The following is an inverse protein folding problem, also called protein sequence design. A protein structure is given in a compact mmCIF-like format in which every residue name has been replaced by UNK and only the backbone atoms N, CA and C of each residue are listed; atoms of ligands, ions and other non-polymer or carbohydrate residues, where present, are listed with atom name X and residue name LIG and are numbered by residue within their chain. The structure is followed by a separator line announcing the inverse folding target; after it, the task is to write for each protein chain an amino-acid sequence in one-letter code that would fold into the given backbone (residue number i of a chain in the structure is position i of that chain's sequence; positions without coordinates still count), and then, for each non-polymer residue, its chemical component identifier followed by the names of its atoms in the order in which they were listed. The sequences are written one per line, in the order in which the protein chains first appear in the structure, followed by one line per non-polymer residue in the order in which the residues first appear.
data_IF_842232644633
#
_entry.id   IF_842232644633
#
_cell.length_a   1.000
_cell.length_b   1.000
_cell.length_c   1.000
_cell.angle_alpha   90.00
_cell.angle_beta   90.00
_cell.angle_gamma   90.00
#
_symmetry.space_group_name_H-M   'P 1'
#
loop_
_entity.id
_entity.type
_entity.pdbx_description
1 polymer ?
#
# COMPACT_ATOMS: atom_id res chain seq x y z
N UNK A 1 -0.74 16.81 14.23
CA UNK A 1 0.17 16.71 13.58
C UNK A 1 0.77 15.31 13.55
N UNK A 2 1.08 15.20 11.92
CA UNK A 2 1.40 13.43 11.68
C UNK A 2 2.97 13.42 12.14
N UNK A 3 3.00 12.38 12.60
CA UNK A 3 4.29 11.74 13.12
C UNK A 3 4.50 10.26 12.00
N UNK A 4 5.42 10.25 10.88
CA UNK A 4 5.70 9.37 10.58
C UNK A 4 6.30 7.77 10.81
N UNK A 5 6.98 8.46 12.07
CA UNK A 5 7.26 7.29 13.07
C UNK A 5 6.96 6.51 13.95
N UNK A 6 5.45 7.02 14.45
CA UNK A 6 4.66 6.67 15.10
C UNK A 6 4.16 5.09 14.65
N UNK A 7 4.49 4.09 15.92
CA UNK A 7 4.09 3.02 15.42
C UNK A 7 2.51 2.47 16.17
N UNK A 8 1.91 2.22 14.88
CA UNK A 8 -0.05 1.97 15.51
C UNK A 8 -0.13 1.55 16.16
N UNK A 9 0.94 0.54 16.44
CA UNK A 9 0.47 -0.83 17.17
C UNK A 9 0.64 -0.42 18.74
N UNK A 10 0.95 0.53 18.91
CA UNK A 10 1.35 1.00 20.66
C UNK A 10 -0.35 1.38 20.85
N UNK A 11 -1.03 2.30 20.09
CA UNK A 11 -2.52 2.65 20.35
C UNK A 11 -3.47 1.56 19.75
N UNK A 12 -3.33 0.51 19.26
CA UNK A 12 -4.22 -0.77 18.92
C UNK A 12 -4.89 -1.46 19.79
N UNK A 13 -4.02 -1.49 21.00
CA UNK A 13 -4.41 -2.21 21.83
C UNK A 13 -4.20 -3.99 21.92
N UNK A 14 -3.15 -4.34 21.04
CA UNK A 14 -2.95 -5.56 20.67
C UNK A 14 -3.73 -6.23 19.45
N UNK A 15 -4.35 -5.40 18.95
CA UNK A 15 -5.80 -5.67 17.79
C UNK A 15 -5.13 -5.55 16.44
N UNK A 16 -5.32 -5.34 15.30
CA UNK A 16 -5.32 -4.96 14.22
C UNK A 16 -4.95 -3.62 14.24
N UNK A 17 -4.45 -2.53 13.66
CA UNK A 17 -4.10 -1.35 14.10
C UNK A 17 -4.56 -0.77 12.49
N UNK A 18 -5.08 -1.71 11.48
CA UNK A 18 -5.75 -1.03 10.76
C UNK A 18 -7.83 -0.56 10.98
N UNK A 19 -7.76 -1.63 12.19
CA UNK A 19 -8.94 -1.44 12.30
C UNK A 19 -9.12 -0.47 13.96
N UNK A 20 -8.09 -0.65 14.74
CA UNK A 20 -7.91 -0.03 16.13
C UNK A 20 -7.38 0.73 16.18
N UNK A 21 -6.44 1.63 15.41
CA UNK A 21 -5.06 2.63 15.47
C UNK A 21 -6.09 3.62 15.16
N UNK A 22 -7.01 4.64 16.44
CA UNK A 22 -7.29 6.04 16.30
C UNK A 22 -6.22 6.69 15.73
N UNK A 23 -4.81 6.70 15.79
CA UNK A 23 -3.78 7.23 15.36
C UNK A 23 -3.67 7.46 13.70
N UNK A 24 -3.49 5.70 13.41
CA UNK A 24 -3.55 5.66 12.50
C UNK A 24 -5.02 6.36 11.04
N UNK A 25 -6.04 6.11 11.70
CA UNK A 25 -7.12 6.54 11.30
C UNK A 25 -6.75 8.40 11.14
N UNK A 26 -6.62 8.62 12.17
CA UNK A 26 -6.19 9.92 11.89
C UNK A 26 -5.53 10.52 10.84
N UNK A 27 -4.27 10.16 10.58
CA UNK A 27 -3.34 10.26 9.49
C UNK A 27 -4.29 9.84 8.36
N UNK A 28 -4.51 9.02 8.19
CA UNK A 28 -5.25 8.55 6.74
C UNK A 28 -6.07 10.36 6.62
N UNK A 29 -7.31 10.05 7.64
CA UNK A 29 -7.82 11.63 7.30
C UNK A 29 -7.32 12.76 7.19
N UNK A 30 -5.95 13.26 8.09
CA UNK A 30 -5.34 14.12 7.63
C UNK A 30 -4.20 14.23 6.49
N UNK A 31 -3.56 13.36 6.09
CA UNK A 31 -3.05 13.09 4.71
C UNK A 31 -3.39 13.29 3.34
N UNK A 32 -4.80 12.56 3.35
CA UNK A 32 -6.00 12.02 1.88
C UNK A 32 -6.39 13.27 1.89
N UNK A 33 -6.75 14.31 2.89
CA UNK A 33 -7.63 15.18 2.42
C UNK A 33 -6.87 16.58 1.97
N UNK A 34 -6.48 16.14 0.87
CA UNK A 34 -6.08 17.30 -0.18
C UNK A 34 -6.85 17.19 -1.48
N UNK A 35 -5.76 17.96 -2.78
CA UNK A 35 -6.37 18.47 -3.86
C UNK A 35 -6.44 17.18 -4.88
N UNK A 36 -7.50 16.92 -5.50
CA UNK A 36 -6.75 15.95 -6.77
C UNK A 36 -6.47 16.59 -7.68
N UNK A 37 -5.42 15.98 -8.52
CA UNK A 37 -4.70 15.84 -9.50
C UNK A 37 -5.69 17.19 -10.51
N UNK A 38 -7.25 17.40 -10.36
CA UNK A 38 -7.86 18.11 -11.17
C UNK A 38 -8.51 19.25 -10.71
N UNK A 39 -7.96 19.67 -9.48
CA UNK A 39 -7.58 20.58 -8.29
C UNK A 39 -8.77 20.54 -7.29
N UNK A 40 -10.24 19.32 -7.94
CA UNK A 40 -11.08 19.01 -6.76
C UNK A 40 -10.32 18.55 -5.28
N UNK A 41 -10.74 19.22 -4.30
CA UNK A 41 -11.13 18.79 -3.11
C UNK A 41 -11.15 17.03 -2.97
N UNK A 42 -10.48 16.23 -1.81
CA UNK A 42 -10.99 15.16 -1.60
C UNK A 42 -10.55 15.53 0.12
N UNK A 43 -12.07 14.89 0.63
CA UNK A 43 -12.19 15.33 1.76
C UNK A 43 -12.27 13.64 2.55
N UNK A 44 -11.89 13.35 3.67
CA UNK A 44 -12.29 12.50 4.79
C UNK A 44 -12.99 12.34 5.08
N UNK A 45 -14.35 11.61 5.27
CA UNK A 45 -15.34 12.16 6.29
C UNK A 45 -15.23 11.12 7.31
N UNK A 46 -15.41 11.52 8.50
CA UNK A 46 -14.95 10.11 9.68
C UNK A 46 -16.34 9.76 10.31
N UNK A 47 -16.89 8.52 9.84
CA UNK A 47 -18.29 8.21 10.27
C UNK A 47 -17.82 6.85 11.44
N UNK A 48 -16.86 6.99 12.24
CA UNK A 48 -16.58 6.69 13.41
C UNK A 48 -15.83 4.80 13.39
N UNK A 49 -16.83 4.43 12.44
CA UNK A 49 -15.82 2.70 12.12
C UNK A 49 -14.83 2.81 10.76
N UNK A 50 -15.29 3.97 10.26
CA UNK A 50 -14.79 4.13 8.69
C UNK A 50 -14.62 5.55 8.47
N UNK A 51 -13.84 5.90 7.35
CA UNK A 51 -13.84 6.74 6.83
C UNK A 51 -14.37 6.90 5.15
N UNK A 52 -15.09 7.66 5.06
CA UNK A 52 -15.45 7.89 3.16
C UNK A 52 -14.42 8.97 2.91
N UNK A 53 -13.85 8.85 1.63
CA UNK A 53 -13.02 9.32 0.63
C UNK A 53 -14.50 9.93 -0.39
N UNK A 54 -14.97 11.76 -0.02
CA UNK A 54 -15.45 12.35 -1.09
C UNK A 54 -14.68 13.24 -1.65
N UNK A 55 -14.98 13.70 -2.83
CA UNK A 55 -15.16 14.98 -3.91
C UNK A 55 -16.04 15.80 -3.95
N UNK A 56 -16.89 15.40 -3.22
CA UNK A 56 -18.35 16.56 -3.28
C UNK A 56 -19.17 15.79 -3.94
N UNK A 57 -18.56 14.83 -4.70
CA UNK A 57 -19.60 14.29 -6.10
C UNK A 57 -20.07 12.61 -5.87
N UNK A 58 -19.08 12.34 -5.41
CA UNK A 58 -18.93 10.40 -5.58
C UNK A 58 -18.11 10.43 -4.13
N UNK A 59 -18.65 9.17 -3.22
CA UNK A 59 -18.59 9.18 -1.81
C UNK A 59 -18.33 7.55 -1.69
N UNK A 60 -16.80 7.21 -0.90
CA UNK A 60 -16.56 5.71 -1.02
C UNK A 60 -16.12 5.55 0.09
N UNK A 61 -16.38 4.54 0.83
CA UNK A 61 -15.86 3.84 1.57
C UNK A 61 -14.47 3.40 1.55
N UNK A 62 -13.57 4.27 2.55
CA UNK A 62 -12.09 3.41 2.28
C UNK A 62 -11.77 2.72 3.85
N UNK A 63 -10.56 1.95 3.50
CA UNK A 63 -10.37 0.90 4.74
C UNK A 63 -8.68 1.47 4.47
N UNK A 64 -7.93 1.59 5.57
CA UNK A 64 -6.24 1.45 5.66
C UNK A 64 -6.17 0.11 5.14
N UNK A 65 -5.14 -0.50 4.50
CA UNK A 65 -4.73 -1.55 4.07
C UNK A 65 -3.02 -1.52 4.28
N UNK A 66 -2.32 -2.34 4.86
CA UNK A 66 -0.76 -2.15 5.36
C UNK A 66 0.09 -2.92 3.95
N UNK A 67 0.58 -2.18 3.50
CA UNK A 67 1.57 -2.91 1.95
C UNK A 67 2.74 -3.70 2.29
N UNK A 68 3.20 -3.72 3.88
CA UNK A 68 4.45 -4.54 4.19
C UNK A 68 3.70 -5.95 3.67
N UNK A 69 4.70 -6.88 2.99
CA UNK A 69 4.28 -8.64 2.69
C UNK A 69 5.51 -8.93 2.93
N UNK A 70 5.62 -9.39 4.25
CA UNK A 70 7.01 -10.44 4.49
C UNK A 70 6.82 -11.47 4.80
N UNK A 71 5.87 -12.54 4.24
CA UNK A 71 5.49 -13.86 4.17
C UNK A 71 5.76 -14.67 5.73
N UNK A 72 6.37 -14.16 6.91
CA UNK A 72 6.89 -14.90 7.96
C UNK A 72 5.27 -15.82 8.04
N UNK A 73 4.03 -15.15 8.32
CA UNK A 73 3.17 -16.23 8.57
C UNK A 73 2.71 -17.17 7.63
N UNK A 74 4.03 -17.67 6.55
CA UNK A 74 3.38 -18.32 5.13
C UNK A 74 4.04 -19.52 5.80
N UNK A 75 3.18 -20.75 5.94
CA UNK A 75 3.84 -22.48 6.04
C UNK A 75 4.89 -22.48 5.34
N UNK A 76 4.38 -22.32 4.00
CA UNK A 76 5.39 -22.13 2.61
C UNK A 76 6.88 -21.44 2.40
N UNK A 77 6.83 -20.45 3.74
CA UNK A 77 7.88 -19.57 3.21
C UNK A 77 8.66 -20.37 4.66
N UNK A 78 8.00 -20.72 5.95
CA UNK A 78 8.71 -21.21 6.81
C UNK A 78 10.24 -21.31 7.39
N UNK A 79 10.66 -22.03 6.24
CA UNK A 79 12.53 -22.72 6.26
C UNK A 79 12.92 -21.29 5.62
N UNK A 80 12.44 -20.53 4.46
CA UNK A 80 13.43 -19.56 4.26
C UNK A 80 13.45 -18.25 5.41
N UNK A 81 12.03 -18.14 5.84
CA UNK A 81 12.45 -16.76 7.52
C UNK A 81 13.08 -17.37 8.10
N UNK A 82 12.79 -18.88 8.89
CA UNK A 82 13.64 -19.14 10.70
C UNK A 82 15.23 -18.99 9.78
N UNK A 83 15.95 -19.39 8.38
CA UNK A 83 17.19 -18.72 8.53
C UNK A 83 17.67 -18.03 8.13
N UNK A 84 16.81 -17.19 8.15
CA UNK A 84 17.26 -15.27 7.64
C UNK A 84 17.66 -14.47 8.78
N UNK A 85 18.39 -13.23 8.27
CA UNK A 85 19.46 -12.59 9.38
C UNK A 85 17.99 -12.33 10.33
N UNK A 86 18.58 -11.78 11.88
CA UNK A 86 17.22 -11.56 12.91
C UNK A 86 17.28 -9.97 12.49
N UNK A 87 18.07 -9.43 12.42
CA UNK A 87 18.51 -8.14 11.89
C UNK A 87 17.62 -7.45 10.92
N UNK A 88 17.88 -8.24 9.89
CA UNK A 88 16.51 -8.20 8.87
C UNK A 88 15.69 -8.50 8.96
N UNK A 89 14.89 -9.21 9.82
CA UNK A 89 13.42 -9.32 10.23
C UNK A 89 13.21 -8.14 11.49
N UNK A 90 14.23 -7.52 12.31
CA UNK A 90 13.36 -6.86 13.10
C UNK A 90 13.83 -5.57 12.14
N UNK A 91 14.39 -4.95 11.22
CA UNK A 91 14.76 -3.92 10.60
C UNK A 91 13.20 -4.00 10.10
N UNK A 92 12.66 -4.76 9.38
CA UNK A 92 11.38 -4.32 8.73
C UNK A 92 10.55 -4.39 9.62
N UNK A 93 10.17 -5.30 10.93
CA UNK A 93 9.37 -5.11 11.57
C UNK A 93 8.80 -3.75 12.84
N UNK A 94 10.55 -3.14 12.81
CA UNK A 94 10.56 -1.93 12.98
C UNK A 94 10.06 -0.81 12.36
N UNK A 95 9.86 -0.77 10.84
CA UNK A 95 8.91 0.37 9.80
C UNK A 95 7.33 -0.43 9.63
N UNK A 96 7.05 -1.73 9.79
CA UNK A 96 5.92 -2.00 9.71
C UNK A 96 4.98 -1.38 10.66
N UNK A 97 3.48 -1.22 10.53
CA UNK A 97 2.84 -0.69 11.18
C UNK A 97 2.78 0.95 11.44
N UNK A 98 3.47 1.49 10.25
CA UNK A 98 3.63 3.09 10.58
C UNK A 98 3.20 3.59 9.20
N UNK A 99 2.40 4.75 9.00
CA UNK A 99 1.64 5.67 8.11
C UNK A 99 3.00 5.53 6.84
N UNK A 100 4.18 5.28 6.88
CA UNK A 100 4.53 5.07 5.41
C UNK A 100 4.73 3.67 4.96
N UNK A 101 4.00 2.71 5.67
CA UNK A 101 3.47 1.34 5.46
C UNK A 101 1.98 0.85 5.29
N UNK A 102 1.45 2.17 5.16
CA UNK A 102 -0.11 2.37 4.86
C UNK A 102 -0.42 2.44 3.68
N UNK A 103 -1.41 2.18 3.36
CA UNK A 103 -2.17 3.10 1.94
C UNK A 103 -3.71 2.78 2.49
N UNK A 104 -4.59 3.58 1.59
CA UNK A 104 -6.00 3.31 1.66
C UNK A 104 -6.52 2.96 0.38
N UNK A 105 -7.70 1.93 0.52
CA UNK A 105 -8.18 1.70 -0.30
C UNK A 105 -9.74 1.54 -0.44
N UNK A 106 -10.37 1.57 -1.65
CA UNK A 106 -11.80 1.33 -1.54
C UNK A 106 -12.29 0.10 -0.66
N UNK A 107 -13.12 0.09 0.47
CA UNK A 107 -13.62 -0.79 1.27
C UNK A 107 -14.34 -2.25 1.23
N UNK A 108 -15.26 -1.58 0.49
CA UNK A 108 -16.75 -2.00 -0.42
C UNK A 108 -16.52 -3.62 -0.91
N UNK A 109 -17.46 -4.04 -0.82
CA UNK A 109 -17.49 -5.23 -1.96
C UNK A 109 -18.75 -4.59 -3.07
N UNK A 110 -17.96 -4.63 -4.40
CA UNK A 110 -18.11 -4.58 -5.68
C UNK A 110 -18.09 -5.90 -6.69
N UNK A 111 -19.05 -5.91 -7.22
CA UNK A 111 -19.49 -6.96 -8.26
C UNK A 111 -19.63 -8.05 -7.31
N UNK A 112 -19.94 -8.35 -6.31
CA UNK A 112 -19.88 -9.72 -5.50
C UNK A 112 -18.99 -10.25 -5.39
N UNK A 113 -17.83 -9.68 -5.31
CA UNK A 113 -15.96 -11.06 -5.60
C UNK A 113 -15.54 -10.11 -4.00
N UNK A 114 -14.15 -8.93 -4.43
CA UNK A 114 -13.70 -9.43 -3.44
C UNK A 114 -13.32 -8.18 -3.76
N UNK A 115 -12.85 -7.08 -2.80
CA UNK A 115 -11.87 -5.68 -2.60
C UNK A 115 -10.89 -5.89 -2.92
N UNK A 116 -10.08 -4.94 -3.60
CA UNK A 116 -8.70 -4.79 -3.85
C UNK A 116 -7.82 -5.44 -2.57
N UNK A 117 -7.61 -5.16 -1.30
CA UNK A 117 -6.99 -5.74 -0.44
C UNK A 117 -7.02 -7.09 -0.70
N UNK A 118 -8.34 -7.61 -1.15
CA UNK A 118 -8.69 -9.22 -0.94
C UNK A 118 -8.08 -10.10 -2.45
N UNK A 119 -8.27 -9.06 -3.03
CA UNK A 119 -7.77 -9.67 -4.37
C UNK A 119 -6.05 -9.60 -4.36
N UNK A 120 -5.93 -8.59 -4.25
CA UNK A 120 -4.04 -8.62 -3.99
C UNK A 120 -3.60 -10.01 -3.06
N UNK A 121 -3.79 -9.92 -1.83
CA UNK A 121 -3.75 -11.14 -1.11
C UNK A 121 -3.74 -12.38 -1.40
N UNK A 122 -5.18 -12.95 -2.36
CA UNK A 122 -5.53 -14.02 -2.86
C UNK A 122 -4.92 -14.07 -3.77
N UNK A 123 -4.66 -13.09 -4.92
CA UNK A 123 -3.83 -13.97 -6.15
C UNK A 123 -2.66 -14.28 -6.43
N UNK A 124 -2.16 -15.46 -6.99
CA UNK A 124 -0.94 -16.33 -6.34
C UNK A 124 -0.25 -15.55 -7.31
N UNK A 125 -0.46 -14.68 -7.74
CA UNK A 125 0.74 -14.06 -8.97
C UNK A 125 1.14 -12.71 -8.64
N UNK A 126 0.52 -12.24 -6.95
CA UNK A 126 0.60 -10.86 -6.58
C UNK A 126 1.34 -11.45 -5.29
N UNK A 127 0.78 -12.51 -4.49
CA UNK A 127 0.97 -12.96 -3.23
C UNK A 127 1.19 -11.72 -2.71
N UNK A 128 0.01 -11.13 -1.90
CA UNK A 128 0.41 -9.65 -1.29
C UNK A 128 1.24 -8.67 -1.45
N UNK A 129 2.43 -8.80 -2.29
CA UNK A 129 3.02 -8.07 -2.68
C UNK A 129 2.81 -6.47 -3.28
N UNK A 130 3.19 -5.36 -2.71
CA UNK A 130 2.60 -3.80 -2.94
C UNK A 130 3.21 -3.28 -4.37
N UNK A 131 4.80 -3.96 -4.82
CA UNK A 131 5.01 -3.36 -6.13
C UNK A 131 4.43 -3.97 -6.84
N UNK A 132 4.35 -5.51 -7.13
CA UNK A 132 3.53 -6.12 -8.18
C UNK A 132 2.33 -5.80 -7.95
N UNK A 133 1.10 -5.14 -6.75
CA UNK A 133 0.33 -4.31 -7.16
C UNK A 133 -0.03 -3.63 -7.39
N UNK A 134 1.35 -2.48 -7.49
CA UNK A 134 1.48 -1.14 -7.90
C UNK A 134 1.34 -1.18 -9.47
N UNK A 135 2.79 -1.79 -9.78
CA UNK A 135 2.73 -2.07 -11.56
C UNK A 135 1.38 -3.08 -12.20
N UNK A 136 0.19 -3.34 -11.38
CA UNK A 136 -0.76 -3.97 -11.83
C UNK A 136 -1.80 -2.34 -11.70
N UNK A 137 -1.63 -1.13 -11.07
CA UNK A 137 -2.25 -0.40 -11.14
C UNK A 137 -1.58 0.62 -12.32
N UNK A 138 -0.16 0.46 -12.40
CA UNK A 138 0.37 1.37 -13.32
C UNK A 138 -0.12 0.97 -14.87
N UNK A 139 -0.37 -0.40 -14.81
CA UNK A 139 -0.88 -1.18 -16.36
C UNK A 139 -2.19 -0.91 -16.47
N UNK A 140 -2.85 -0.27 -15.31
CA UNK A 140 -4.59 -0.43 -15.29
C UNK A 140 -4.67 1.13 -16.12
N UNK A 141 -3.12 2.18 -15.33
CA UNK A 141 -3.83 3.75 -16.39
C UNK A 141 -3.03 3.39 -17.42
N UNK A 142 -2.33 2.43 -18.18
CA UNK A 142 -2.24 2.47 -19.52
C UNK A 142 -3.15 1.09 -20.35
N UNK A 143 -4.27 1.26 -20.00
CA UNK A 143 -4.62 -0.09 -20.29
C UNK A 143 -4.40 -1.01 -20.98
N UNK A 144 -3.52 -1.71 -20.23
CA UNK A 144 -2.95 -2.80 -20.53
C UNK A 144 -3.11 -4.26 -19.45
N UNK A 145 -2.78 -5.56 -19.85
CA UNK A 145 -3.58 -6.55 -18.99
C UNK A 145 -2.70 -6.50 -17.78
N UNK A 146 -3.30 -6.99 -16.56
CA UNK A 146 -2.93 -7.32 -15.21
C UNK A 146 -4.04 -8.60 -14.67
N UNK A 147 -2.96 -9.15 -13.67
CA UNK A 147 -3.55 -10.19 -12.39
C UNK A 147 -4.72 -8.91 -12.08
N UNK A 148 -4.60 -8.05 -11.67
CA UNK A 148 -5.53 -7.58 -10.93
C UNK A 148 -6.56 -5.98 -12.31
N UNK A 149 -6.39 -6.25 -13.37
CA UNK A 149 -6.95 -5.31 -13.90
C UNK A 149 -8.66 -5.51 -14.24
N UNK A 150 -9.41 -6.40 -13.79
CA UNK A 150 -10.87 -6.94 -13.64
C UNK A 150 -11.08 -6.36 -12.63
N UNK A 151 -10.36 -6.40 -11.09
CA UNK A 151 -10.54 -6.01 -9.98
C UNK A 151 -10.93 -4.45 -10.12
N UNK A 152 -9.65 -3.48 -10.62
CA UNK A 152 -9.53 -2.59 -10.64
C UNK A 152 -10.81 -1.98 -11.44
N UNK A 153 -10.91 -2.58 -12.53
CA UNK A 153 -12.80 -1.95 -13.22
C UNK A 153 -13.50 -1.73 -12.30
N UNK A 154 -13.82 -2.48 -11.18
CA UNK A 154 -14.96 -2.31 -10.51
C UNK A 154 -14.94 -1.14 -9.61
N UNK A 155 -13.79 -0.58 -9.49
CA UNK A 155 -13.46 0.43 -8.41
C UNK A 155 -12.68 1.92 -9.28
N UNK A 156 -13.30 1.97 -10.72
CA UNK A 156 -12.83 2.54 -11.85
C UNK A 156 -13.16 4.24 -11.22
N UNK A 157 -13.63 4.61 -10.58
CA UNK A 157 -14.65 5.71 -9.80
C UNK A 157 -13.43 6.12 -8.53
N UNK A 158 -12.60 5.14 -8.16
CA UNK A 158 -12.01 5.48 -7.03
C UNK A 158 -10.73 5.92 -8.14
N UNK A 159 -10.38 5.05 -8.85
CA UNK A 159 -8.68 5.28 -9.57
C UNK A 159 -8.91 6.52 -10.64
N UNK A 160 -10.27 6.65 -10.89
CA UNK A 160 -10.51 7.83 -12.31
C UNK A 160 -10.23 9.99 -11.19
N UNK A 161 -10.32 9.13 -10.12
CA UNK A 161 -9.64 10.57 -9.29
C UNK A 161 -8.47 10.99 -9.36
N UNK A 162 -7.82 10.09 -9.88
CA UNK A 162 -6.31 10.24 -9.47
C UNK A 162 -5.90 10.56 -11.05
N UNK A 163 -6.78 10.97 -12.10
CA UNK A 163 -6.75 10.90 -13.75
C UNK A 163 -5.59 9.98 -14.51
N UNK A 164 -4.55 10.05 -13.95
CA UNK A 164 -2.98 9.05 -14.27
C UNK A 164 -2.33 8.20 -13.06
N UNK A 165 -1.28 7.22 -13.79
CA UNK A 165 -0.47 6.58 -13.05
C UNK A 165 0.09 7.69 -12.01
N UNK A 166 0.60 8.56 -12.58
CA UNK A 166 1.57 10.03 -11.98
C UNK A 166 0.72 10.62 -11.14
N UNK A 167 -0.53 11.13 -11.54
CA UNK A 167 -1.21 11.20 -10.57
C UNK A 167 -1.43 10.47 -9.06
N UNK A 168 -1.84 9.32 -9.33
CA UNK A 168 -2.08 8.11 -8.32
C UNK A 168 -0.80 8.32 -7.69
N UNK A 169 0.37 8.28 -7.59
CA UNK A 169 1.77 8.04 -6.94
C UNK A 169 1.82 8.96 -6.62
N UNK A 170 1.98 10.26 -7.13
CA UNK A 170 1.84 11.50 -6.48
C UNK A 170 1.21 12.12 -5.31
N UNK A 171 -0.23 11.42 -5.65
CA UNK A 171 -1.48 11.79 -4.24
C UNK A 171 -0.69 10.68 -3.47
N UNK A 172 -0.81 9.88 -3.34
CA UNK A 172 -0.28 8.65 -2.28
C UNK A 172 1.05 8.62 -1.90
N UNK A 173 2.21 10.06 -2.52
CA UNK A 173 3.40 10.04 -2.00
C UNK A 173 3.99 8.61 -1.95
N UNK A 174 3.83 7.27 -3.27
CA UNK A 174 4.73 6.48 -3.62
C UNK A 174 5.57 6.73 -4.64
N UNK A 175 6.47 8.59 -4.56
CA UNK A 175 7.90 8.40 -5.54
C UNK A 175 8.99 7.24 -4.68
N UNK A 176 8.81 6.92 -4.42
CA UNK A 176 9.91 5.89 -3.31
C UNK A 176 9.97 4.57 -4.14
N UNK A 177 8.71 3.93 -4.29
CA UNK A 177 8.35 2.66 -5.13
C UNK A 177 8.32 2.89 -6.73
N UNK A 178 9.16 3.83 -7.19
CA UNK A 178 9.24 4.16 -8.69
C UNK A 178 10.73 4.70 -9.16
N UNK A 179 10.75 4.65 -10.24
CA UNK A 179 12.45 5.05 -10.77
C UNK A 179 11.69 7.27 -11.60
N UNK A 180 12.51 7.41 -12.03
CA UNK A 180 12.70 9.01 -12.76
C UNK A 180 11.72 8.87 -13.53
N UNK A 181 11.42 7.93 -14.19
CA UNK A 181 10.54 7.33 -15.63
C UNK A 181 9.08 6.95 -15.19
N UNK A 182 8.87 7.08 -13.96
CA UNK A 182 7.36 6.46 -13.22
C UNK A 182 7.14 5.09 -14.00
N UNK A 183 8.21 4.77 -13.47
CA UNK A 183 8.05 2.79 -13.85
C UNK A 183 8.34 2.44 -12.30
N UNK A 184 7.74 1.07 -12.05
CA UNK A 184 7.49 0.56 -10.66
C UNK A 184 8.85 -0.12 -10.45
N UNK A 185 9.43 0.00 -9.39
CA UNK A 185 10.55 -0.84 -9.17
C UNK A 185 9.88 -2.05 -8.22
N UNK A 186 10.58 -3.33 -8.99
CA UNK A 186 9.79 -4.71 -8.41
C UNK A 186 11.26 -4.99 -7.79
N UNK A 187 10.90 -5.04 -6.36
CA UNK A 187 11.44 -5.41 -5.17
C UNK A 187 12.59 -7.25 -5.63
N UNK A 188 12.27 -7.63 -6.73
CA UNK A 188 13.06 -8.78 -7.25
C UNK A 188 13.07 -8.94 -8.63
N UNK A 189 13.37 -9.85 -9.17
CA UNK A 189 13.34 -10.34 -10.54
C UNK A 189 11.99 -10.58 -10.77
N UNK A 190 11.46 -9.58 -12.03
CA UNK A 190 10.51 -9.67 -12.79
C UNK A 190 10.18 -10.13 -14.04
N UNK A 191 9.61 -11.38 -14.25
CA UNK A 191 8.94 -12.03 -15.42
C UNK A 191 7.83 -11.56 -15.86
N UNK A 192 7.35 -10.81 -15.51
CA UNK A 192 5.40 -10.29 -16.38
C UNK A 192 4.60 -10.84 -15.80
N UNK A 193 4.89 -11.78 -14.23
CA UNK A 193 4.08 -12.19 -13.66
C UNK A 193 3.88 -13.98 -14.01
N UNK A 194 4.98 -14.08 -14.46
CA UNK A 194 4.77 -15.52 -15.15
C UNK A 194 5.13 -16.53 -13.57
N UNK A 195 6.31 -15.94 -12.89
CA UNK A 195 6.70 -16.60 -12.15
C UNK A 195 5.99 -16.55 -10.43
N UNK A 196 6.54 -17.28 -9.70
CA UNK A 196 5.81 -16.84 -8.01
C UNK A 196 6.32 -15.59 -7.83
N UNK A 197 5.64 -14.74 -7.13
CA UNK A 197 5.82 -13.46 -6.34
C UNK A 197 6.65 -13.76 -5.31
N UNK A 198 6.74 -15.12 -4.36
CA UNK A 198 7.63 -15.30 -3.55
C UNK A 198 9.38 -15.24 -3.88
N UNK A 199 9.78 -14.75 -2.78
CA UNK A 199 11.65 -15.03 -2.78
C UNK A 199 11.62 -17.06 -2.84
N UNK A 200 12.33 -17.34 -3.14
CA UNK A 200 12.82 -18.98 -3.02
C UNK A 200 13.90 -19.01 -2.74
N UNK A 201 14.98 -18.25 -1.96
CA UNK A 201 15.95 -18.46 -1.80
C UNK A 201 16.18 -17.42 0.07
N UNK A 202 17.01 -17.95 1.13
CA UNK A 202 17.26 -17.02 1.93
C UNK A 202 18.08 -15.53 1.55
N UNK A 203 18.59 -16.03 0.28
CA UNK A 203 19.63 -14.41 -0.51
C UNK A 203 18.34 -13.47 -1.05
N UNK A 204 17.49 -14.19 -1.49
CA UNK A 204 16.16 -13.37 -2.52
C UNK A 204 15.55 -13.19 -1.49
N UNK A 205 15.34 -13.53 -0.41
CA UNK A 205 14.23 -12.91 1.00
C UNK A 205 14.62 -11.76 1.71
N UNK A 206 16.02 -12.04 1.91
CA UNK A 206 17.13 -11.13 2.77
C UNK A 206 16.84 -9.63 2.02
N UNK A 207 17.10 -9.52 0.10
CA UNK A 207 17.15 -8.95 -0.37
C UNK A 207 15.99 -8.17 -0.28
N UNK A 208 15.39 -8.77 -0.44
CA UNK A 208 13.48 -8.18 -0.63
C UNK A 208 13.43 -7.67 0.43
N UNK A 209 13.83 -8.47 1.71
CA UNK A 209 12.77 -7.43 2.94
C UNK A 209 13.96 -5.80 2.77
N UNK A 210 15.06 -6.01 2.72
CA UNK A 210 16.15 -4.54 2.74
C UNK A 210 15.89 -3.74 2.04
N UNK A 211 15.12 -4.02 0.51
CA UNK A 211 15.14 -3.25 -0.23
C UNK A 211 13.36 -2.05 -0.05
N UNK A 212 12.49 -3.30 0.83
CA UNK A 212 10.85 -3.40 1.11
C UNK A 212 11.50 -1.96 2.31
N UNK A 213 12.56 -2.82 3.48
CA UNK A 213 12.89 -1.88 4.51
C UNK A 213 13.15 0.05 4.35
N UNK A 214 13.70 -0.19 3.36
CA UNK A 214 14.52 1.00 2.63
C UNK A 214 13.55 2.06 1.96
N UNK A 215 13.06 1.53 0.98
CA UNK A 215 11.88 2.13 0.24
C UNK A 215 10.63 2.67 1.54
N UNK A 216 10.02 1.93 2.19
CA UNK A 216 9.67 2.36 3.27
C UNK A 216 9.58 3.35 4.48
N UNK A 217 10.97 3.25 4.61
CA UNK A 217 11.85 4.11 5.29
C UNK A 217 11.64 5.32 4.43
N UNK A 218 11.97 5.46 3.21
CA UNK A 218 12.28 6.49 1.98
C UNK A 218 10.65 7.48 2.17
N UNK A 219 9.31 6.55 1.72
CA UNK A 219 8.14 6.97 1.65
C UNK A 219 7.78 7.58 3.49
N UNK A 220 8.04 7.00 4.29
CA UNK A 220 7.98 7.74 5.47
C UNK A 220 8.48 9.18 5.41
N UNK A 221 9.72 9.02 5.34
CA UNK A 221 10.84 10.70 5.06
C UNK A 221 9.87 11.31 4.09
N UNK A 222 9.53 11.74 2.93
CA UNK A 222 8.59 12.12 2.21
C UNK A 222 7.42 12.16 2.55
N UNK A 223 6.99 11.63 3.06
CA UNK A 223 5.31 11.85 4.35
C UNK A 223 5.93 13.10 5.41
N UNK A 224 6.94 12.55 5.97
CA UNK A 224 7.58 13.66 7.18
C UNK A 224 7.64 14.87 6.42
N UNK A 225 8.35 15.45 5.34
CA UNK A 225 8.89 16.51 4.42
C UNK A 225 7.31 17.15 4.07
N UNK A 226 6.53 16.17 3.33
CA UNK A 226 5.19 16.69 3.00
C UNK A 226 4.34 17.53 4.16
N UNK A 227 4.41 16.48 5.00
CA UNK A 227 3.52 17.02 6.30
C UNK A 227 4.11 18.44 6.96
N UNK A 228 5.74 19.18 6.91
CA UNK A 228 6.02 20.15 6.94
C UNK A 228 5.68 21.34 6.02
N UNK A 229 5.11 20.67 5.12
CA UNK A 229 4.81 21.76 4.11
C UNK A 229 3.59 22.42 3.72
N UNK A 230 2.21 21.68 4.52
CA UNK A 230 0.78 21.51 4.36
C UNK A 230 0.30 22.32 6.04
#
# INVERSE_FOLDING_TARGET
MIDPWFDCRQDSNGKDPDQHSLTLKRYHAELWTKPLPDGRQLTMLDQGAYLIASDGRCQIPVSSDNIVATFEAWKRNKLIVEQTPRDVLVAIDNVDWRIGSEIIFPSELRGGTQTINRARGWHRKIGDRFDLTLECIARWYQSKDSPLASVFDRYRDFFEWFRDFKGYVDFFLLQDFIDDTYQVRILTDFDDFQSSPLPQTVEQYTAYLRDLTDTLTLRAKRIEQHVKLI
#
